data_IF_384449922269
#
_entry.id   IF_384449922269
#
_cell.length_a   1.000
_cell.length_b   1.000
_cell.length_c   1.000
_cell.angle_alpha   90.00
_cell.angle_beta   90.00
_cell.angle_gamma   90.00
#
_symmetry.space_group_name_H-M   'P 1'
#
loop_
_entity.id
_entity.type
_entity.pdbx_description
1 polymer ?
#
# COMPACT_ATOMS: atom_id res chain seq x y z
N UNK A 1 28.94 8.00 1.56
CA UNK A 1 27.39 8.08 2.50
C UNK A 1 25.81 8.00 1.49
N UNK A 2 25.08 6.71 1.52
CA UNK A 2 23.61 7.49 1.26
C UNK A 2 23.23 8.35 1.57
N UNK A 3 22.83 9.75 0.63
CA UNK A 3 22.46 10.84 1.61
C UNK A 3 20.52 10.53 2.44
N UNK A 4 20.58 10.90 4.08
CA UNK A 4 19.66 10.68 4.85
C UNK A 4 18.51 11.25 4.01
N UNK A 5 17.37 10.65 4.27
CA UNK A 5 16.14 11.58 3.84
C UNK A 5 15.94 12.47 5.00
N UNK A 6 15.40 13.30 4.23
CA UNK A 6 14.67 14.77 5.37
C UNK A 6 13.49 15.14 4.95
N UNK A 7 12.49 15.23 6.02
CA UNK A 7 10.90 15.66 6.45
C UNK A 7 10.95 16.28 5.14
N UNK A 8 11.89 17.63 4.30
CA UNK A 8 11.13 18.31 3.14
C UNK A 8 11.30 16.54 1.76
N UNK A 9 11.79 15.95 1.40
CA UNK A 9 12.16 14.79 0.93
C UNK A 9 10.47 13.94 0.93
N UNK A 10 10.19 14.05 2.08
CA UNK A 10 8.65 13.25 2.70
C UNK A 10 7.77 13.65 2.50
N UNK A 11 7.84 15.00 2.63
CA UNK A 11 6.55 16.04 1.85
C UNK A 11 6.31 16.26 0.90
N UNK A 12 7.48 16.31 0.14
CA UNK A 12 7.20 16.39 -1.52
C UNK A 12 6.90 15.07 -2.38
N UNK A 13 7.85 14.17 -1.50
CA UNK A 13 7.13 12.74 -2.28
C UNK A 13 5.09 12.60 -1.41
N UNK A 14 5.10 12.80 -0.60
CA UNK A 14 3.52 13.25 0.16
C UNK A 14 2.79 13.89 -1.14
N UNK A 15 3.47 15.27 -2.11
CA UNK A 15 2.51 15.78 -2.66
C UNK A 15 2.64 15.01 -3.75
N UNK A 16 3.62 14.38 -4.49
CA UNK A 16 3.77 13.55 -5.68
C UNK A 16 2.88 12.54 -5.92
N UNK A 17 2.93 11.17 -4.77
CA UNK A 17 1.68 10.61 -4.89
C UNK A 17 0.41 10.99 -4.23
N UNK A 18 0.12 12.22 -3.72
CA UNK A 18 -1.07 12.74 -3.83
C UNK A 18 -2.18 12.79 -4.95
N UNK A 19 -0.99 13.22 -5.81
CA UNK A 19 -1.12 13.81 -7.26
C UNK A 19 -1.31 12.76 -8.36
N UNK A 20 -0.05 11.69 -7.99
CA UNK A 20 -0.55 10.59 -8.74
C UNK A 20 -2.13 9.73 -8.39
N UNK A 21 -2.27 10.04 -7.50
CA UNK A 21 -3.11 8.77 -6.48
C UNK A 21 -4.41 9.39 -7.41
N UNK A 22 -4.57 10.80 -7.33
CA UNK A 22 -5.52 11.57 -8.34
C UNK A 22 -5.73 11.35 -9.71
N UNK A 23 -4.93 11.25 -10.38
CA UNK A 23 -4.90 11.39 -11.84
C UNK A 23 -5.17 9.56 -12.60
N UNK A 24 -4.79 8.64 -11.39
CA UNK A 24 -5.26 7.50 -11.29
C UNK A 24 -6.95 7.06 -10.87
N UNK A 25 -6.80 7.39 -9.67
CA UNK A 25 -8.28 7.25 -9.57
C UNK A 25 -9.17 7.96 -10.19
N UNK A 26 -9.27 9.03 -10.20
CA UNK A 26 -10.75 9.97 -10.69
C UNK A 26 -11.07 9.36 -12.46
N UNK A 27 -9.99 8.90 -13.11
CA UNK A 27 -10.42 8.02 -14.76
C UNK A 27 -11.15 6.80 -14.05
N UNK A 28 -10.67 5.92 -12.82
CA UNK A 28 -10.68 4.36 -12.55
C UNK A 28 -12.66 4.40 -12.07
N UNK A 29 -12.75 5.82 -10.77
CA UNK A 29 -14.15 6.07 -10.39
C UNK A 29 -14.97 6.21 -11.65
N UNK A 30 -14.68 6.42 -12.73
CA UNK A 30 -16.04 6.68 -13.70
C UNK A 30 -15.65 5.56 -14.66
N UNK A 31 -15.10 4.97 -14.63
CA UNK A 31 -15.47 3.58 -15.64
C UNK A 31 -15.78 2.11 -14.96
N UNK A 32 -15.09 2.15 -13.33
CA UNK A 32 -15.29 0.95 -12.63
C UNK A 32 -16.17 1.04 -11.66
N UNK A 33 -17.77 0.85 -12.26
CA UNK A 33 -19.21 1.13 -11.88
C UNK A 33 -19.31 0.36 -10.27
N UNK A 34 -20.48 0.37 -9.79
CA UNK A 34 -20.40 0.05 -8.15
C UNK A 34 -20.89 -1.67 -8.53
N UNK A 35 -21.75 -1.90 -8.96
CA UNK A 35 -22.49 -3.23 -9.21
C UNK A 35 -21.33 -3.90 -10.10
N UNK A 36 -19.99 -4.02 -10.38
CA UNK A 36 -19.09 -4.50 -11.35
C UNK A 36 -18.11 -4.64 -10.19
N UNK A 37 -17.76 -3.61 -9.49
CA UNK A 37 -16.71 -3.46 -8.32
C UNK A 37 -17.22 -4.80 -7.14
N UNK A 38 -19.00 -4.50 -6.50
CA UNK A 38 -19.19 -5.37 -5.63
C UNK A 38 -18.73 -6.98 -6.31
N UNK A 39 -19.39 -7.30 -7.47
CA UNK A 39 -18.92 -8.25 -8.15
C UNK A 39 -17.44 -8.73 -8.45
N UNK A 40 -16.72 -7.92 -8.23
CA UNK A 40 -15.20 -8.52 -8.40
C UNK A 40 -14.10 -8.81 -7.38
N UNK A 41 -15.21 -9.65 -6.20
CA UNK A 41 -14.49 -10.02 -5.17
C UNK A 41 -13.10 -10.80 -5.12
N UNK A 42 -13.33 -12.00 -6.77
CA UNK A 42 -12.32 -12.40 -7.13
C UNK A 42 -10.99 -11.98 -7.38
N UNK A 43 -10.89 -10.83 -8.76
CA UNK A 43 -10.44 -9.93 -9.06
C UNK A 43 -9.61 -8.95 -8.22
N UNK A 44 -10.52 -8.82 -6.80
CA UNK A 44 -9.20 -7.76 -6.04
C UNK A 44 -8.87 -8.68 -5.13
N UNK A 45 -8.72 -10.68 -5.09
CA UNK A 45 -8.02 -11.07 -4.09
C UNK A 45 -7.12 -11.42 -4.99
N UNK A 46 -6.98 -11.72 -6.03
CA UNK A 46 -6.12 -11.64 -7.08
C UNK A 46 -5.53 -10.76 -7.19
N UNK A 47 -5.74 -9.19 -7.40
CA UNK A 47 -4.82 -8.03 -7.70
C UNK A 47 -4.36 -7.80 -6.78
N UNK A 48 -4.71 -7.56 -5.84
CA UNK A 48 -3.99 -7.24 -4.37
C UNK A 48 -2.51 -8.89 -4.11
N UNK A 49 -3.01 -9.96 -3.97
CA UNK A 49 -2.14 -11.12 -4.20
C UNK A 49 -1.01 -11.06 -5.17
N UNK A 50 -1.29 -10.60 -6.08
CA UNK A 50 -0.44 -10.37 -7.30
C UNK A 50 0.64 -9.19 -7.06
N UNK A 51 -0.29 -7.46 -7.07
CA UNK A 51 0.66 -6.73 -6.84
C UNK A 51 1.56 -6.60 -5.48
N UNK A 52 0.64 -6.44 -4.35
CA UNK A 52 1.74 -6.96 -3.13
C UNK A 52 2.81 -8.00 -2.85
N UNK A 53 2.46 -8.96 -3.40
CA UNK A 53 3.52 -9.88 -3.52
C UNK A 53 4.72 -9.96 -4.16
N UNK A 54 4.34 -9.18 -5.26
CA UNK A 54 5.46 -8.58 -6.17
C UNK A 54 6.53 -7.60 -5.72
N UNK A 55 5.60 -6.51 -4.83
CA UNK A 55 5.84 -5.57 -4.36
C UNK A 55 6.85 -6.02 -3.43
N UNK A 56 6.42 -7.06 -2.62
CA UNK A 56 7.30 -6.86 -1.19
C UNK A 56 8.45 -8.02 -1.82
N UNK A 57 8.30 -8.57 -2.25
CA UNK A 57 9.13 -9.59 -2.93
C UNK A 57 10.44 -8.58 -3.54
N UNK A 58 9.95 -7.53 -3.94
CA UNK A 58 11.26 -6.92 -4.92
C UNK A 58 11.62 -5.93 -3.59
N UNK A 59 10.78 -5.58 -3.13
CA UNK A 59 11.24 -4.67 -1.51
C UNK A 59 11.87 -5.51 -0.46
N UNK A 60 11.28 -6.63 -0.22
CA UNK A 60 12.38 -7.30 0.78
C UNK A 60 13.81 -7.81 0.05
N UNK A 61 13.44 -8.12 -1.07
CA UNK A 61 15.24 -8.91 -1.66
C UNK A 61 15.77 -8.20 -1.91
N UNK A 62 15.79 -6.47 -2.62
CA UNK A 62 16.88 -5.19 -3.14
C UNK A 62 17.15 -4.50 -1.78
N UNK A 63 16.36 -3.99 -1.21
CA UNK A 63 16.11 -2.82 -0.02
C UNK A 63 16.70 -3.59 1.56
N UNK A 64 16.64 -5.40 1.22
CA UNK A 64 16.97 -5.53 2.73
C UNK A 64 18.06 -5.32 3.46
N UNK A 65 19.39 -4.61 2.92
CA UNK A 65 20.69 -4.35 4.27
C UNK A 65 20.75 -3.37 4.20
N UNK A 66 19.22 -2.26 3.37
CA UNK A 66 19.09 -0.69 3.58
C UNK A 66 18.10 -0.34 4.89
N UNK A 67 17.02 -1.45 4.52
CA UNK A 67 16.03 -1.08 5.29
C UNK A 67 15.83 -2.40 6.07
N UNK A 68 14.96 -3.82 5.84
CA UNK A 68 14.64 -4.18 6.61
C UNK A 68 15.36 -5.04 7.54
N UNK A 69 16.36 -5.09 6.91
CA UNK A 69 17.27 -5.92 7.46
C UNK A 69 17.93 -5.72 9.28
N UNK A 70 17.75 -4.11 9.38
CA UNK A 70 17.99 -3.31 10.11
C UNK A 70 17.05 -3.29 11.30
N UNK A 71 15.81 -4.40 11.45
CA UNK A 71 14.42 -4.76 12.46
C UNK A 71 13.76 -5.86 12.19
N UNK A 72 13.98 -6.80 11.22
CA UNK A 72 13.70 -7.84 10.83
C UNK A 72 14.84 -9.13 10.94
N UNK A 73 14.46 -10.01 11.88
CA UNK A 73 15.52 -11.16 11.43
C UNK A 73 15.67 -11.57 9.98
N UNK A 74 16.86 -12.48 9.89
CA UNK A 74 17.25 -12.94 8.35
C UNK A 74 16.12 -13.65 7.86
N UNK A 75 15.63 -14.70 8.76
CA UNK A 75 14.58 -15.70 8.32
C UNK A 75 13.12 -15.35 7.64
N UNK A 76 12.67 -13.97 8.13
CA UNK A 76 11.54 -13.31 7.81
C UNK A 76 11.80 -13.03 6.10
N UNK A 77 13.04 -12.44 5.75
CA UNK A 77 13.28 -12.52 4.16
C UNK A 77 12.99 -13.57 3.42
N UNK A 78 13.05 -15.00 3.58
CA UNK A 78 12.56 -16.40 3.07
C UNK A 78 11.33 -15.90 3.10
N UNK A 79 10.36 -15.56 3.78
CA UNK A 79 8.71 -15.30 4.01
C UNK A 79 8.32 -14.45 3.37
N UNK A 80 9.14 -13.57 2.67
CA UNK A 80 9.02 -12.82 1.50
C UNK A 80 7.52 -13.25 0.85
N UNK A 81 7.06 -14.52 -0.13
CA UNK A 81 6.46 -14.56 -0.61
C UNK A 81 5.28 -14.88 -0.19
N UNK A 82 5.25 -15.24 1.14
CA UNK A 82 3.55 -15.46 1.58
C UNK A 82 2.97 -13.65 1.99
N UNK A 83 3.33 -13.13 1.36
CA UNK A 83 2.76 -11.84 1.65
C UNK A 83 1.32 -11.76 0.32
N UNK A 84 1.58 -12.56 -0.46
CA UNK A 84 0.31 -13.26 -1.53
C UNK A 84 -0.50 -13.36 -0.55
N UNK A 85 -0.54 -14.39 0.01
CA UNK A 85 -1.40 -14.77 0.88
C UNK A 85 -2.25 -13.38 1.99
N UNK A 86 -1.18 -12.95 2.71
CA UNK A 86 -1.22 -11.64 3.38
C UNK A 86 -2.34 -10.66 2.58
N UNK A 87 -1.76 -10.39 1.56
CA UNK A 87 -2.35 -8.73 1.00
C UNK A 87 -3.58 -9.46 -0.07
N UNK A 88 -3.89 -10.77 -0.70
CA UNK A 88 -4.91 -11.32 -0.87
C UNK A 88 -5.67 -11.42 0.31
N UNK A 89 -5.71 -11.40 1.69
CA UNK A 89 -6.87 -11.32 2.81
C UNK A 89 -7.19 -9.74 2.70
N UNK A 90 -6.05 -9.32 3.11
CA UNK A 90 -6.70 -7.82 3.13
C UNK A 90 -7.25 -6.67 1.80
N UNK A 91 -6.73 -7.55 1.06
CA UNK A 91 -7.64 -6.87 -0.42
C UNK A 91 -9.12 -7.45 0.21
N UNK A 92 -9.77 -8.64 -0.05
CA UNK A 92 -10.91 -9.14 0.59
C UNK A 92 -11.83 -8.41 1.62
N UNK A 93 -10.80 -8.16 2.73
CA UNK A 93 -11.18 -6.82 3.92
C UNK A 93 -11.48 -6.06 3.65
N UNK A 94 -10.67 -5.20 3.12
CA UNK A 94 -11.12 -4.07 2.54
C UNK A 94 -12.57 -3.66 0.96
N UNK A 95 -12.54 -4.56 0.67
CA UNK A 95 -13.54 -5.31 -0.45
C UNK A 95 -14.85 -5.66 0.29
N UNK A 96 -14.36 -6.45 1.39
CA UNK A 96 -15.72 -6.61 2.16
C UNK A 96 -15.98 -5.33 2.86
N UNK A 97 -15.24 -4.33 3.37
CA UNK A 97 -15.58 -3.55 4.42
C UNK A 97 -16.75 -2.11 3.46
N UNK A 98 -15.58 -2.11 2.07
CA UNK A 98 -16.73 -0.96 1.19
C UNK A 98 -17.78 -1.37 0.55
N UNK A 99 -17.68 -3.03 0.03
CA UNK A 99 -19.37 -3.07 -0.18
C UNK A 99 -20.09 -3.21 0.30
N UNK A 100 -19.88 -2.50 1.82
CA UNK A 100 -21.40 -3.46 2.76
C UNK A 100 -21.57 -1.68 3.19
N UNK A 101 -20.96 -0.31 2.57
CA UNK A 101 -22.05 0.83 2.70
C UNK A 101 -22.62 1.41 1.23
N UNK A 102 -23.57 2.12 1.74
CA UNK A 102 -24.56 2.58 1.05
C UNK A 102 -24.03 3.09 -0.66
N UNK A 103 -23.44 3.16 -0.34
CA UNK A 103 -22.95 3.97 -1.55
C UNK A 103 -21.15 3.32 -1.64
N UNK A 104 -21.05 2.03 -2.22
CA UNK A 104 -19.57 1.40 -2.50
C UNK A 104 -18.88 2.29 -3.49
N UNK A 105 -17.50 2.77 -3.60
CA UNK A 105 -16.93 3.82 -4.09
C UNK A 105 -15.61 3.15 -4.63
N UNK A 106 -14.69 3.26 -5.58
CA UNK A 106 -13.42 2.83 -5.47
C UNK A 106 -12.63 4.03 -4.48
N UNK A 107 -12.85 4.99 -4.53
CA UNK A 107 -12.39 6.14 -3.80
C UNK A 107 -12.81 5.62 -2.00
N UNK A 108 -13.92 5.27 -1.86
CA UNK A 108 -13.80 4.31 -0.21
C UNK A 108 -12.74 3.59 -0.64
N UNK A 109 -12.61 2.26 -1.55
CA UNK A 109 -11.60 1.57 -1.17
C UNK A 109 -10.26 2.09 -1.15
N UNK A 110 -10.05 2.69 -1.75
CA UNK A 110 -8.56 3.79 -2.17
C UNK A 110 -8.31 4.14 -0.21
N UNK A 111 -9.49 5.03 -0.12
CA UNK A 111 -9.14 5.49 1.29
C UNK A 111 -8.92 4.87 2.41
N UNK A 112 -9.91 3.32 2.50
CA UNK A 112 -9.45 2.70 3.20
C UNK A 112 -8.18 2.45 3.25
N UNK A 113 -7.51 1.61 2.12
CA UNK A 113 -5.98 1.43 1.82
C UNK A 113 -5.25 2.07 2.37
N UNK A 114 -5.51 3.78 2.36
CA UNK A 114 -5.06 4.46 2.95
C UNK A 114 -4.56 5.07 4.73
N UNK A 115 -5.81 4.45 4.77
CA UNK A 115 -6.07 4.08 6.13
C UNK A 115 -5.16 2.91 6.54
N UNK A 116 -5.34 1.77 6.25
CA UNK A 116 -4.11 0.54 6.21
C UNK A 116 -2.87 1.02 6.16
N UNK A 117 -2.24 1.55 5.37
CA UNK A 117 -1.08 2.44 5.36
C UNK A 117 -0.64 3.10 6.40
N UNK A 118 -1.18 4.08 6.94
CA UNK A 118 -1.26 4.74 8.31
C UNK A 118 -1.01 3.58 9.16
N UNK A 119 -2.14 2.26 9.61
CA UNK A 119 -1.77 1.73 10.81
C UNK A 119 -0.67 0.59 10.63
N UNK A 120 -0.04 0.11 8.86
CA UNK A 120 1.14 -0.78 9.16
C UNK A 120 2.07 0.20 9.92
N UNK A 121 2.42 1.93 9.46
CA UNK A 121 3.71 2.28 9.62
C UNK A 121 3.20 2.97 11.01
N UNK A 122 2.24 3.38 11.62
CA UNK A 122 2.61 3.09 13.01
C UNK A 122 2.66 1.82 13.68
N UNK A 123 2.75 0.74 13.33
CA UNK A 123 3.01 -0.19 13.55
C UNK A 123 4.55 -0.09 13.42
N UNK A 124 5.40 -0.03 12.51
CA UNK A 124 6.77 0.20 12.26
C UNK A 124 7.62 1.53 12.77
N UNK A 125 6.73 2.74 12.66
CA UNK A 125 7.37 3.44 13.80
C UNK A 125 7.64 2.90 15.21
N UNK A 126 6.18 2.36 15.96
CA UNK A 126 6.30 3.01 17.07
C UNK A 126 6.77 1.02 17.79
N UNK A 127 6.31 -0.03 16.78
CA UNK A 127 6.75 -1.16 17.58
C UNK A 127 7.59 -2.03 17.02
N UNK A 128 8.20 -1.28 15.57
CA UNK A 128 9.39 -2.27 15.01
C UNK A 128 10.51 -0.67 15.34
N UNK A 129 10.42 0.20 15.42
CA UNK A 129 11.17 1.41 16.19
C UNK A 129 12.19 1.50 14.40
N UNK A 130 11.33 1.74 13.32
CA UNK A 130 11.63 1.87 11.90
C UNK A 130 13.23 3.34 12.23
N UNK A 131 12.41 4.42 12.99
CA UNK A 131 13.10 5.62 12.86
C UNK A 131 14.36 5.86 13.72
N UNK A 132 14.16 5.12 14.22
CA UNK A 132 15.64 5.23 14.75
C UNK A 132 16.57 3.87 14.83
N UNK A 133 16.16 2.85 14.18
CA UNK A 133 17.07 1.05 13.99
C UNK A 133 17.67 1.55 12.15
N UNK A 134 16.84 2.11 11.45
CA UNK A 134 17.25 2.84 9.89
C UNK A 134 17.80 3.34 9.89
N UNK A 135 19.48 3.97 9.56
CA UNK A 135 19.99 4.69 9.49
C UNK A 135 19.49 5.59 8.28
N UNK A 136 19.18 5.36 7.67
CA UNK A 136 18.59 6.15 6.45
C UNK A 136 17.36 7.57 6.73
N UNK A 137 16.69 6.94 7.43
CA UNK A 137 15.29 7.30 8.34
C UNK A 137 15.92 8.18 9.93
N UNK A 138 16.87 7.82 9.99
CA UNK A 138 17.22 8.77 11.49
C UNK A 138 17.03 10.11 11.03
N UNK A 139 16.37 10.75 12.18
CA UNK A 139 16.05 12.23 11.85
C UNK A 139 14.88 12.46 11.02
N UNK A 140 14.08 11.78 10.66
CA UNK A 140 12.04 12.08 10.43
C UNK A 140 11.55 12.10 11.65
N UNK A 141 10.55 13.14 11.31
CA UNK A 141 9.60 13.08 12.03
C UNK A 141 8.22 12.35 12.12
N UNK A 142 7.88 11.05 13.10
CA UNK A 142 6.79 10.58 12.81
C UNK A 142 5.45 11.05 11.84
N UNK A 143 5.32 12.32 12.21
CA UNK A 143 3.92 12.82 11.34
C UNK A 143 3.83 13.12 9.72
N UNK A 144 4.84 13.37 9.08
CA UNK A 144 5.18 13.56 7.92
C UNK A 144 4.81 12.18 7.34
N UNK A 145 6.14 11.12 7.97
CA UNK A 145 5.67 9.66 7.35
C UNK A 145 4.65 9.31 7.50
N UNK A 146 3.47 9.32 8.60
CA UNK A 146 2.13 8.81 8.75
C UNK A 146 1.51 9.82 7.46
N UNK A 147 1.34 10.59 7.38
CA UNK A 147 0.78 11.32 6.16
C UNK A 147 1.33 10.67 4.58
N UNK A 148 2.53 10.82 4.69
CA UNK A 148 3.00 10.26 3.69
C UNK A 148 2.33 8.56 3.26
N UNK A 149 2.70 7.53 3.87
CA UNK A 149 1.88 6.46 4.09
C UNK A 149 0.73 6.23 3.78
N UNK A 150 -0.11 7.08 4.09
CA UNK A 150 -1.60 7.09 3.82
C UNK A 150 -1.67 7.70 2.30
N UNK A 151 -0.78 8.32 1.53
CA UNK A 151 -1.16 8.29 0.00
C UNK A 151 -0.10 7.75 -0.98
N UNK A 152 1.04 7.00 -0.17
CA UNK A 152 1.54 5.85 -0.68
C UNK A 152 0.60 4.74 -1.15
N UNK A 153 -0.19 4.30 0.01
CA UNK A 153 -0.76 3.28 0.20
C UNK A 153 -2.53 3.81 -0.86
N UNK A 154 -3.19 4.89 -0.84
CA UNK A 154 -3.97 5.38 -1.12
C UNK A 154 -3.47 4.88 -3.18
N UNK A 155 -2.33 5.41 -3.62
CA UNK A 155 -1.77 5.09 -4.54
C UNK A 155 -1.83 3.35 -5.10
N UNK A 156 -0.96 2.86 -4.07
CA UNK A 156 -1.09 1.08 -3.96
C UNK A 156 -2.51 0.50 -4.67
N UNK A 157 -3.52 1.15 -3.34
CA UNK A 157 -4.75 0.15 -3.42
C UNK A 157 -5.49 0.83 -4.64
N UNK A 158 -5.53 1.77 -5.51
CA UNK A 158 -5.55 2.26 -6.53
C UNK A 158 -5.18 1.78 -7.82
N UNK A 159 -3.84 1.34 -7.77
CA UNK A 159 -3.11 -0.01 -8.67
C UNK A 159 -3.63 -1.06 -8.59
N UNK A 160 -3.94 -1.80 -7.19
CA UNK A 160 -4.89 -2.84 -6.96
C UNK A 160 -6.23 -3.07 -7.70
N UNK A 161 -6.95 -1.40 -7.63
CA UNK A 161 -8.59 -1.44 -8.47
C UNK A 161 -8.21 -1.34 -9.70
N UNK A 162 -7.31 -0.86 -10.22
CA UNK A 162 -6.71 -0.73 -11.71
C UNK A 162 -6.71 -2.34 -12.09
N UNK A 163 -5.44 -3.09 -11.92
CA UNK A 163 -5.59 -4.44 -11.97
C UNK A 163 -6.34 -5.40 -11.46
N UNK A 164 -7.67 -5.35 -10.70
CA UNK A 164 -9.01 -6.00 -10.27
C UNK A 164 -9.74 -5.92 -11.76
N UNK A 165 -9.94 -4.08 -12.35
CA UNK A 165 -11.00 -3.75 -12.97
C UNK A 165 -10.14 -4.75 -14.77
N UNK A 166 -8.93 -4.90 -15.10
CA UNK A 166 -8.23 -5.25 -15.99
C UNK A 166 -8.66 -6.96 -15.62
N UNK A 167 -8.70 -7.62 -14.52
CA UNK A 167 -8.80 -9.22 -14.58
C UNK A 167 -9.93 -9.22 -15.06
N UNK A 168 -11.31 -8.62 -14.15
CA UNK A 168 -12.90 -8.86 -14.49
C UNK A 168 -13.51 -8.62 -15.46
N UNK A 169 -12.13 -7.98 -17.06
CA UNK A 169 -12.46 -7.99 -18.33
C UNK A 169 -12.28 -9.23 -19.02
N UNK A 170 -11.23 -10.10 -18.19
CA UNK A 170 -10.26 -11.03 -19.04
C UNK A 170 -11.11 -12.00 -18.28
N UNK A 171 -11.99 -12.63 -17.24
CA UNK A 171 -12.85 -13.95 -16.68
C UNK A 171 -14.03 -13.14 -16.85
#
# INVERSE_FOLDING_TARGET
>A
MPTKLTNQDVWLSTVFFSVLTSLLLIPLQQIFNRDLFNRSTLGVIIASAIYWGILALILMYKFWDLYYGHFYPIWIRRLAPLNIILYGAFGLGLHWLTSHQNTPSILTFALLGGLHGIAEHIFAIYGLHILEKVPFLQGLTPLPVLIFSFFEYMLYWTMVAWLTFAIVKLI
#
